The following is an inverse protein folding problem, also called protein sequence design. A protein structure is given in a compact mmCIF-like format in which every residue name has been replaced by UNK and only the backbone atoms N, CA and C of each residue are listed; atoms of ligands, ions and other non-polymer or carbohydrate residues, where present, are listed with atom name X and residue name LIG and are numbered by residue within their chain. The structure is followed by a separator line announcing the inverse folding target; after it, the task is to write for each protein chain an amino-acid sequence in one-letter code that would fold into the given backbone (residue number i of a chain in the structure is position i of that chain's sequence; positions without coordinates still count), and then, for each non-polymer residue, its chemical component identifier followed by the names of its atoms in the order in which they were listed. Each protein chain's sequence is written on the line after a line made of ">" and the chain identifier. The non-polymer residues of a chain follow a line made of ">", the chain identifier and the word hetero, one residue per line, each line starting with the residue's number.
data_IF_715873222717
#
_entry.id   IF_715873222717
#
_cell.length_a   1.000
_cell.length_b   1.000
_cell.length_c   1.000
_cell.angle_alpha   90.00
_cell.angle_beta   90.00
_cell.angle_gamma   90.00
#
_symmetry.space_group_name_H-M   'P 1'
#
loop_
_entity.id
_entity.type
_entity.pdbx_description
1 polymer ?
#
# COMPACT_ATOMS: atom_id res chain seq x y z
N UNK A 1 27.83 -22.55 12.83
CA UNK A 1 27.68 -21.09 12.84
C UNK A 1 27.05 -21.11 11.16
N UNK A 2 28.19 -21.39 10.67
CA UNK A 2 28.00 -21.01 8.63
C UNK A 2 26.77 -21.44 8.25
N UNK A 3 26.01 -22.55 8.61
CA UNK A 3 25.05 -23.80 8.02
C UNK A 3 23.85 -23.01 8.48
N UNK A 4 23.65 -22.45 9.44
CA UNK A 4 22.46 -21.62 9.86
C UNK A 4 21.83 -20.33 9.08
N UNK A 5 22.75 -19.92 8.73
CA UNK A 5 23.38 -18.40 7.91
C UNK A 5 22.83 -18.64 6.64
N UNK A 6 23.45 -19.85 6.13
CA UNK A 6 22.97 -20.01 4.50
C UNK A 6 21.12 -20.74 4.91
N UNK A 7 20.83 -21.66 5.17
CA UNK A 7 19.19 -21.48 5.73
C UNK A 7 18.50 -20.10 5.76
N UNK A 8 18.96 -19.90 6.56
CA UNK A 8 17.77 -18.34 6.85
C UNK A 8 18.06 -17.53 5.35
N UNK A 9 18.97 -17.69 4.75
CA UNK A 9 18.88 -16.84 3.41
C UNK A 9 18.21 -17.43 2.51
N UNK A 10 18.61 -18.73 2.18
CA UNK A 10 17.62 -19.87 1.16
C UNK A 10 16.18 -19.89 1.69
N UNK A 11 15.41 -19.73 2.89
CA UNK A 11 14.44 -19.50 3.40
C UNK A 11 13.88 -18.04 3.27
N UNK A 12 14.26 -17.24 3.34
CA UNK A 12 14.01 -15.97 3.06
C UNK A 12 13.95 -15.97 1.47
N UNK A 13 14.89 -16.22 0.31
CA UNK A 13 14.82 -16.09 -1.31
C UNK A 13 13.61 -16.69 -1.38
N UNK A 14 12.70 -18.06 -1.00
CA UNK A 14 12.09 -19.05 -0.85
C UNK A 14 10.46 -17.98 -0.94
N UNK A 15 10.52 -17.54 0.23
CA UNK A 15 9.25 -16.79 0.43
C UNK A 15 9.24 -15.35 -0.15
N UNK A 16 10.64 -15.21 -0.66
CA UNK A 16 10.51 -13.55 -1.67
C UNK A 16 9.86 -14.01 -3.07
N UNK A 17 10.47 -15.23 -3.72
CA UNK A 17 9.91 -15.83 -4.64
C UNK A 17 8.60 -16.20 -4.87
N UNK A 18 7.90 -16.61 -4.04
CA UNK A 18 6.19 -17.02 -3.63
C UNK A 18 5.26 -15.69 -3.36
N UNK A 19 6.03 -14.91 -2.85
CA UNK A 19 5.31 -13.43 -3.13
C UNK A 19 5.53 -12.71 -4.24
N UNK A 20 6.67 -12.64 -5.07
CA UNK A 20 6.97 -12.29 -6.27
C UNK A 20 5.73 -13.23 -7.45
N UNK A 21 5.55 -14.80 -7.14
CA UNK A 21 4.74 -15.50 -8.03
C UNK A 21 3.50 -14.63 -7.56
N UNK A 22 2.90 -14.38 -6.07
CA UNK A 22 1.43 -13.96 -6.13
C UNK A 22 0.81 -12.72 -6.69
N UNK A 23 2.13 -11.71 -6.48
CA UNK A 23 2.24 -10.74 -6.90
C UNK A 23 1.85 -10.35 -8.80
N UNK A 24 2.42 -11.38 -9.26
CA UNK A 24 2.42 -11.58 -10.83
C UNK A 24 1.35 -12.30 -10.88
N UNK A 25 0.78 -12.98 -10.19
CA UNK A 25 -0.60 -13.81 -10.26
C UNK A 25 -1.90 -12.43 -10.35
N UNK A 26 -1.71 -11.94 -9.31
CA UNK A 26 -2.70 -10.89 -9.03
C UNK A 26 -2.69 -9.70 -10.06
N UNK A 27 -1.31 -9.00 -10.40
CA UNK A 27 -1.48 -8.52 -11.36
C UNK A 27 -1.91 -9.18 -12.47
N UNK A 28 -1.61 -10.14 -13.53
CA UNK A 28 -2.44 -11.10 -14.40
C UNK A 28 -3.52 -11.34 -14.44
N UNK A 29 -4.08 -11.59 -12.79
CA UNK A 29 -5.77 -11.39 -12.90
C UNK A 29 -6.28 -10.14 -13.01
N UNK A 30 -5.72 -9.03 -12.52
CA UNK A 30 -6.57 -7.57 -12.66
C UNK A 30 -6.62 -7.62 -14.56
N UNK A 31 -5.54 -8.09 -15.35
CA UNK A 31 -5.41 -7.78 -16.88
C UNK A 31 -6.33 -8.84 -17.50
N UNK A 32 -6.66 -10.24 -16.66
CA UNK A 32 -6.86 -11.55 -17.79
C UNK A 32 -8.07 -11.42 -17.10
N UNK A 33 -8.77 -11.06 -15.88
CA UNK A 33 -10.13 -11.41 -16.23
C UNK A 33 -11.35 -10.03 -16.88
N UNK A 34 -12.34 -10.51 -17.47
CA UNK A 34 -12.88 -9.51 -18.04
C UNK A 34 -14.01 -9.42 -17.33
N UNK A 35 -14.06 -7.93 -17.42
CA UNK A 35 -15.56 -7.27 -16.34
C UNK A 35 -17.05 -7.97 -16.67
N UNK A 36 -16.84 -9.18 -15.72
CA UNK A 36 -17.77 -10.03 -15.63
C UNK A 36 -18.67 -9.67 -14.37
N UNK A 37 -18.05 -9.27 -13.31
CA UNK A 37 -18.57 -9.01 -11.78
C UNK A 37 -19.22 -7.29 -12.33
N UNK A 38 -20.57 -7.73 -11.74
CA UNK A 38 -21.16 -6.36 -11.90
C UNK A 38 -20.99 -5.33 -10.47
N UNK A 39 -20.71 -4.06 -10.75
CA UNK A 39 -20.32 -3.28 -9.75
C UNK A 39 -21.70 -3.59 -8.85
N UNK A 40 -21.16 -3.40 -7.42
CA UNK A 40 -22.08 -4.08 -6.31
C UNK A 40 -21.89 -2.77 -4.86
N UNK A 41 -22.81 -2.39 -4.21
CA UNK A 41 -22.23 -1.73 -3.32
C UNK A 41 -21.47 -2.35 -2.34
N UNK A 42 -20.30 -1.57 -1.87
CA UNK A 42 -19.45 -1.95 -0.88
C UNK A 42 -19.58 -1.01 0.15
N UNK A 43 -19.41 -1.52 1.02
CA UNK A 43 -18.60 -0.88 2.28
C UNK A 43 -16.78 -1.21 2.40
N UNK A 44 -16.45 0.46 2.14
CA UNK A 44 -15.32 0.47 1.92
C UNK A 44 -14.38 0.06 3.46
N UNK A 45 -14.77 0.03 4.21
CA UNK A 45 -14.34 -0.57 5.75
C UNK A 45 -14.13 -1.72 6.17
N UNK A 46 -15.18 -2.59 5.63
CA UNK A 46 -15.25 -4.01 5.57
C UNK A 46 -13.91 -4.27 4.63
N UNK A 47 -13.50 -4.05 3.33
CA UNK A 47 -12.82 -4.26 2.57
C UNK A 47 -11.14 -4.24 3.33
N UNK A 48 -10.83 -2.55 3.68
CA UNK A 48 -9.79 -2.36 4.29
C UNK A 48 -9.19 -3.60 5.47
N UNK A 49 -10.05 -3.91 6.17
CA UNK A 49 -10.37 -4.82 7.52
C UNK A 49 -9.83 -6.01 7.01
N UNK A 50 -10.43 -7.06 5.83
CA UNK A 50 -10.14 -7.87 5.43
C UNK A 50 -8.63 -7.92 4.64
N UNK A 51 -8.32 -6.90 3.98
CA UNK A 51 -7.10 -6.54 3.56
C UNK A 51 -5.84 -6.44 4.65
N UNK A 52 -6.31 -5.43 6.07
CA UNK A 52 -5.48 -5.63 7.27
C UNK A 52 -4.82 -7.31 7.63
N UNK A 53 -5.88 -7.90 7.90
CA UNK A 53 -6.28 -9.28 8.19
C UNK A 53 -5.41 -10.07 7.12
N UNK A 54 -5.04 -10.02 5.97
CA UNK A 54 -5.04 -10.85 5.02
C UNK A 54 -2.49 -10.30 5.02
N UNK A 55 -2.77 -9.25 5.09
CA UNK A 55 -1.41 -8.46 5.33
C UNK A 55 -0.71 -8.39 7.03
N UNK A 56 -1.52 -8.63 7.98
CA UNK A 56 -1.21 -8.91 9.09
C UNK A 56 0.38 -9.41 9.11
N UNK A 57 1.25 -10.19 8.44
CA UNK A 57 2.47 -10.85 8.53
C UNK A 57 3.57 -9.24 7.98
N UNK A 58 2.47 -8.86 6.60
CA UNK A 58 3.63 -7.86 6.11
C UNK A 58 3.27 -6.43 7.31
N UNK A 59 2.23 -5.74 7.96
CA UNK A 59 2.63 -4.99 8.95
C UNK A 59 3.13 -5.51 10.01
N UNK A 60 3.77 -6.11 10.41
CA UNK A 60 4.26 -6.76 12.08
C UNK A 60 5.53 -6.05 12.35
N UNK A 61 5.03 -5.50 13.37
CA UNK A 61 5.99 -4.46 13.94
C UNK A 61 5.52 -2.76 13.86
N UNK A 62 4.42 -2.51 13.17
CA UNK A 62 4.51 -0.93 12.47
C UNK A 62 2.77 -1.36 13.28
N UNK A 63 2.40 -0.11 14.06
CA UNK A 63 1.09 0.36 14.52
C UNK A 63 0.27 0.87 13.38
N UNK A 64 -0.88 -0.19 13.68
CA UNK A 64 -1.86 0.22 12.78
C UNK A 64 -3.15 0.95 13.54
N UNK A 65 -3.47 2.36 13.43
CA UNK A 65 -4.33 3.57 13.35
C UNK A 65 -5.72 3.56 12.55
N UNK A 66 -6.68 2.43 12.98
CA UNK A 66 -8.44 2.96 11.82
C UNK A 66 -9.11 3.98 12.66
N UNK A 67 -9.67 4.47 11.25
CA UNK A 67 -10.40 5.71 12.47
C UNK A 67 -11.34 5.89 11.41
N UNK A 68 -12.35 5.26 11.77
CA UNK A 68 -13.63 5.42 10.50
C UNK A 68 -14.99 5.77 11.00
N UNK A 69 -15.59 6.49 10.21
CA UNK A 69 -16.60 7.34 10.36
C UNK A 69 -17.76 6.64 9.66
N UNK A 70 -19.08 6.83 10.02
CA UNK A 70 -20.23 5.94 8.71
C UNK A 70 -20.19 7.10 7.87
N UNK A 71 -19.91 5.85 6.93
CA UNK A 71 -20.09 6.31 5.26
C UNK A 71 -20.68 5.51 4.09
N UNK A 72 -21.83 5.91 3.38
CA UNK A 72 -22.25 5.61 2.56
C UNK A 72 -21.66 4.31 1.46
N UNK A 73 -22.52 3.52 1.09
CA UNK A 73 -21.37 2.38 0.17
C UNK A 73 -21.27 2.67 -0.95
N UNK A 74 -20.34 2.74 -1.83
CA UNK A 74 -19.80 2.81 -3.13
C UNK A 74 -20.14 1.53 -3.75
N UNK A 75 -20.63 2.03 -5.42
CA UNK A 75 -20.49 1.41 -6.26
C UNK A 75 -19.27 0.64 -6.43
N UNK A 76 -18.91 -0.76 -6.72
CA UNK A 76 -17.60 -0.57 -6.98
C UNK A 76 -17.77 -2.64 -6.80
N UNK A 77 -16.40 -2.84 -7.68
CA UNK A 77 -15.83 -4.31 -7.90
C UNK A 77 -15.10 -4.63 -6.47
N UNK A 78 -15.48 -5.36 -5.97
CA UNK A 78 -15.14 -5.68 -4.45
C UNK A 78 -13.85 -5.97 -4.65
N UNK A 79 -12.87 -6.99 -5.58
CA UNK A 79 -11.68 -7.55 -6.06
C UNK A 79 -10.78 -6.62 -5.93
N UNK A 80 -11.38 -5.46 -7.26
CA UNK A 80 -10.52 -4.47 -7.54
C UNK A 80 -10.58 -3.78 -6.59
N UNK A 81 -11.05 -3.29 -5.47
CA UNK A 81 -10.96 -2.11 -4.15
C UNK A 81 -10.19 -3.26 -3.17
N UNK A 82 -10.06 -4.18 -3.13
CA UNK A 82 -8.83 -4.96 -2.16
C UNK A 82 -7.41 -4.92 -2.42
N UNK A 83 -7.79 -4.90 -3.95
CA UNK A 83 -6.07 -4.62 -4.67
C UNK A 83 -5.31 -3.23 -4.23
N UNK A 84 -6.45 -2.25 -4.70
CA UNK A 84 -5.91 -1.00 -4.20
C UNK A 84 -5.46 -0.92 -2.53
N UNK A 85 -6.30 -1.48 -1.43
CA UNK A 85 -5.64 -1.15 -0.10
C UNK A 85 -4.59 -2.17 -0.07
N UNK A 86 -4.64 -3.38 -0.57
CA UNK A 86 -3.27 -4.12 -0.67
C UNK A 86 -2.54 -3.42 -1.12
N UNK A 87 -2.05 -3.05 -2.05
CA UNK A 87 -1.13 -1.96 -2.40
C UNK A 87 -0.79 -0.90 -1.51
N UNK A 88 -1.75 -0.26 -1.22
CA UNK A 88 -1.35 1.12 -0.40
C UNK A 88 -0.87 0.74 0.82
N UNK A 89 -1.14 -0.21 1.81
CA UNK A 89 -1.03 -0.74 2.77
C UNK A 89 0.28 -1.38 2.76
N UNK A 90 0.60 -2.29 1.52
CA UNK A 90 1.85 -2.83 1.76
C UNK A 90 3.05 -2.26 1.52
N UNK A 91 2.39 -1.19 0.37
CA UNK A 91 3.27 0.06 0.24
C UNK A 91 4.31 1.02 1.59
N UNK A 92 2.99 1.41 1.82
CA UNK A 92 3.44 2.24 3.46
C UNK A 92 4.06 1.18 4.16
N UNK A 93 4.16 -0.03 4.41
CA UNK A 93 4.78 -1.09 5.61
C UNK A 93 6.57 -1.33 4.85
N UNK A 94 6.14 -1.43 3.23
CA UNK A 94 8.05 -1.55 2.74
C UNK A 94 8.20 -0.09 2.40
N UNK A 95 8.04 0.85 2.49
CA UNK A 95 8.53 2.27 3.24
C UNK A 95 8.96 2.56 4.46
N UNK A 96 8.45 1.91 5.19
CA UNK A 96 8.80 1.95 6.66
C UNK A 96 9.95 0.85 7.07
N UNK A 97 9.87 0.01 6.50
CA UNK A 97 10.68 -1.34 6.46
C UNK A 97 12.03 -0.93 6.01
N UNK A 98 11.79 -0.64 4.91
CA UNK A 98 13.27 -0.18 3.91
C UNK A 98 14.26 0.63 4.62
N UNK A 99 13.45 1.87 4.80
CA UNK A 99 13.98 3.04 5.92
C UNK A 99 14.86 2.21 6.85
N UNK A 100 14.28 1.55 8.33
CA UNK A 100 14.76 0.99 8.79
C UNK A 100 15.69 0.19 8.79
N UNK A 101 16.46 -0.33 7.50
CA UNK A 101 17.02 -1.37 7.32
C UNK A 101 18.35 -0.53 6.47
N UNK A 102 18.24 0.10 5.82
CA UNK A 102 19.14 1.47 5.22
C UNK A 102 20.02 2.32 6.59
N UNK A 103 19.02 2.54 7.50
CA UNK A 103 19.87 3.18 8.86
C UNK A 103 20.85 2.05 9.39
N UNK A 104 20.09 1.29 9.74
CA UNK A 104 20.54 -0.17 10.16
C UNK A 104 22.87 -0.18 9.27
N UNK A 105 22.30 -0.65 8.26
CA UNK A 105 23.09 -1.02 7.50
C UNK A 105 24.63 0.41 7.25
N UNK A 106 23.58 1.08 7.25
CA UNK A 106 24.33 2.81 7.34
C UNK A 106 25.71 3.14 8.80
N UNK A 107 24.83 2.42 9.81
CA UNK A 107 25.47 2.77 11.05
C UNK A 107 26.30 1.21 11.50
N UNK A 108 25.92 0.37 10.76
CA UNK A 108 27.22 -1.08 10.68
C UNK A 108 28.56 -0.27 10.32
N UNK A 109 27.99 -0.04 9.09
CA UNK A 109 29.19 0.36 7.87
C UNK A 109 29.91 1.51 8.65
N UNK A 110 29.60 2.61 9.36
CA UNK A 110 30.43 3.19 9.90
C UNK A 110 30.65 2.73 11.37
N UNK A 111 30.69 1.95 11.94
CA UNK A 111 31.06 1.15 13.12
C UNK A 111 30.29 1.62 14.46
N UNK A 112 29.27 2.39 13.96
CA UNK A 112 28.42 3.58 15.35
C UNK A 112 27.21 2.30 15.37
N UNK A 113 26.17 2.54 16.48
CA UNK A 113 24.92 2.59 16.56
C UNK A 113 24.27 3.04 15.54
N UNK A 114 23.06 2.65 15.05
CA UNK A 114 21.83 2.95 13.98
C UNK A 114 21.26 4.43 15.10
N UNK A 115 21.78 5.54 14.60
CA UNK A 115 20.81 6.74 15.26
C UNK A 115 19.16 6.08 14.37
N UNK A 116 17.99 6.31 15.04
CA UNK A 116 16.97 6.35 14.72
C UNK A 116 16.30 7.44 13.89
N UNK A 117 15.68 6.61 12.75
CA UNK A 117 14.96 7.16 11.58
C UNK A 117 14.41 8.75 12.01
N UNK A 118 14.35 9.10 11.03
CA UNK A 118 13.97 10.77 11.03
C UNK A 118 12.70 10.92 11.66
N UNK A 119 11.88 9.77 11.92
CA UNK A 119 10.52 9.94 12.69
C UNK A 119 11.32 10.31 14.32
N UNK A 120 12.37 10.25 14.48
CA UNK A 120 12.66 10.74 16.26
C UNK A 120 12.23 9.57 16.70
N UNK A 121 11.47 9.62 17.99
CA UNK A 121 10.97 8.00 19.41
C UNK A 121 9.62 8.01 18.92
N UNK A 122 9.15 8.47 17.41
CA UNK A 122 7.97 8.11 16.81
C UNK A 122 8.21 6.72 16.66
N UNK A 123 7.23 5.86 17.08
CA UNK A 123 7.04 4.44 16.44
C UNK A 123 6.38 3.73 14.89
N UNK A 124 6.77 3.36 14.57
CA UNK A 124 6.57 2.76 13.06
C UNK A 124 4.34 2.95 12.54
N UNK A 125 4.13 3.94 12.33
CA UNK A 125 2.71 3.92 12.34
C UNK A 125 2.04 3.73 10.91
N UNK A 126 1.28 3.01 10.26
CA UNK A 126 0.46 3.60 9.77
C UNK A 126 -0.87 3.69 10.19
N UNK A 127 -1.76 4.80 9.37
CA UNK A 127 -3.22 5.43 10.35
C UNK A 127 -4.09 5.64 9.03
N UNK A 128 -4.99 4.62 9.10
CA UNK A 128 -5.88 4.58 7.98
C UNK A 128 -7.58 5.39 8.29
N UNK A 129 -7.78 6.37 7.44
CA UNK A 129 -9.05 7.11 8.10
C UNK A 129 -10.06 7.00 6.89
N UNK A 130 -11.68 6.84 7.25
CA UNK A 130 -12.22 6.87 6.57
C UNK A 130 -13.44 7.84 6.92
N UNK A 131 -13.71 8.67 5.31
CA UNK A 131 -14.59 9.92 5.58
C UNK A 131 -15.72 10.22 5.03
N UNK A 132 -16.87 10.31 5.25
CA UNK A 132 -17.97 10.88 3.97
C UNK A 132 -17.60 12.26 3.64
N UNK A 133 -17.67 12.12 2.52
CA UNK A 133 -18.09 13.92 1.36
C UNK A 133 -19.27 13.53 0.91
N UNK A 134 -19.70 14.96 0.95
CA UNK A 134 -20.28 15.59 -0.23
C UNK A 134 -20.61 14.64 -1.62
N UNK A 135 -19.80 14.40 -1.93
CA UNK A 135 -19.69 13.55 -3.40
C UNK A 135 -19.31 11.77 -3.10
N UNK A 136 -19.59 11.33 -1.98
CA UNK A 136 -19.16 9.67 -1.53
C UNK A 136 -18.16 9.83 -0.37
N UNK A 137 -17.33 9.04 -0.46
CA UNK A 137 -16.28 8.45 0.70
C UNK A 137 -14.52 9.01 0.18
N UNK A 138 -14.28 8.87 1.20
CA UNK A 138 -13.13 9.50 1.16
C UNK A 138 -11.94 8.59 2.28
N UNK A 139 -11.38 8.15 1.87
CA UNK A 139 -9.84 6.85 2.24
C UNK A 139 -8.60 7.48 2.00
N UNK A 140 -8.36 7.67 3.55
CA UNK A 140 -6.72 8.21 3.47
C UNK A 140 -6.34 7.18 4.41
N UNK A 141 -4.75 6.42 3.64
CA UNK A 141 -3.50 6.13 3.92
C UNK A 141 -2.31 6.63 4.15
N UNK A 142 -2.10 7.34 5.76
CA UNK A 142 -1.01 7.97 6.28
C UNK A 142 0.18 7.39 6.87
N UNK A 143 1.07 7.16 6.33
CA UNK A 143 2.01 6.46 6.82
C UNK A 143 3.42 7.66 7.27
N UNK A 144 4.33 7.13 8.62
CA UNK A 144 5.74 7.87 9.00
C UNK A 144 6.98 7.03 8.52
N UNK A 145 6.74 6.97 7.31
CA UNK A 145 7.87 6.04 6.44
C UNK A 145 9.01 7.36 5.79
N UNK A 146 9.79 6.91 5.10
CA UNK A 146 10.82 8.28 4.96
C UNK A 146 10.08 9.23 3.75
N UNK A 147 8.95 9.07 3.19
CA UNK A 147 8.54 10.24 2.44
C UNK A 147 9.27 9.73 0.77
N UNK A 148 8.50 10.79 0.15
CA UNK A 148 8.85 10.33 -1.73
C UNK A 148 9.12 11.49 -2.08
N UNK A 149 10.57 11.68 -2.75
CA UNK A 149 11.21 12.63 -2.99
C UNK A 149 10.37 13.15 -4.14
N UNK A 150 10.09 14.64 -3.84
CA UNK A 150 8.88 15.43 -4.78
C UNK A 150 9.58 15.10 -6.28
N UNK A 151 10.94 14.96 -7.01
CA UNK A 151 11.25 14.91 -8.46
C UNK A 151 10.75 13.69 -8.75
N UNK A 152 9.97 12.84 -7.86
CA UNK A 152 9.56 10.95 -8.49
C UNK A 152 8.39 11.40 -7.99
N UNK A 153 7.63 12.30 -7.11
CA UNK A 153 5.70 11.42 -6.97
C UNK A 153 4.57 11.83 -8.26
N UNK A 154 5.16 12.33 -9.51
CA UNK A 154 4.32 12.12 -10.62
C UNK A 154 4.90 10.87 -11.56
N UNK A 155 6.10 10.40 -11.13
CA UNK A 155 6.44 8.95 -11.40
C UNK A 155 6.22 8.18 -11.05
N UNK A 156 5.91 7.60 -9.77
CA UNK A 156 4.80 6.30 -8.82
C UNK A 156 4.32 5.82 -9.56
N UNK A 157 3.10 6.97 -10.16
CA UNK A 157 2.19 6.59 -10.68
C UNK A 157 2.29 5.89 -12.34
N UNK A 158 3.58 6.13 -12.74
CA UNK A 158 3.75 5.95 -14.28
C UNK A 158 4.01 3.95 -14.36
N UNK A 159 3.38 3.36 -14.70
CA UNK A 159 3.89 2.00 -15.26
C UNK A 159 5.11 1.49 -15.16
N UNK A 160 5.68 0.28 -14.42
CA UNK A 160 6.75 0.08 -14.37
C UNK A 160 8.24 0.70 -13.42
N UNK A 161 7.48 2.45 -12.94
CA UNK A 161 8.48 2.66 -12.12
C UNK A 161 8.75 2.40 -11.09
N UNK A 162 9.95 2.51 -10.37
CA UNK A 162 10.03 1.57 -9.08
C UNK A 162 11.58 2.04 -8.65
N UNK A 163 11.26 2.74 -7.33
CA UNK A 163 12.89 3.00 -6.72
C UNK A 163 13.40 1.98 -5.99
N UNK A 164 12.69 0.94 -6.00
CA UNK A 164 13.56 -0.55 -5.38
C UNK A 164 14.12 -1.29 -6.20
N UNK A 165 14.62 -0.84 -7.32
CA UNK A 165 15.21 -1.48 -8.69
C UNK A 165 16.96 -1.16 -7.66
N UNK A 166 17.16 -3.12 -8.08
CA UNK A 166 18.46 -3.18 -7.39
C UNK A 166 19.01 -3.45 -5.83
N UNK A 167 17.86 -3.73 -5.20
CA UNK A 167 17.50 -3.99 -3.51
C UNK A 167 16.85 -6.06 -3.74
N UNK A 168 16.91 -6.81 -2.99
CA UNK A 168 16.23 -8.18 -2.93
C UNK A 168 14.88 -8.26 -3.19
N UNK A 169 14.42 -7.02 -2.72
CA UNK A 169 12.91 -6.79 -2.60
C UNK A 169 12.40 -6.17 -3.81
N UNK A 170 12.27 -6.90 -5.07
CA UNK A 170 11.57 -6.42 -6.09
C UNK A 170 10.21 -5.68 -6.32
N UNK A 171 9.38 -4.55 -5.97
CA UNK A 171 8.21 -4.51 -6.96
C UNK A 171 8.20 -4.63 -8.08
N UNK A 172 7.45 -5.08 -8.90
CA UNK A 172 7.30 -4.42 -10.15
C UNK A 172 7.31 -3.22 -10.78
N UNK A 173 6.95 -2.15 -9.49
CA UNK A 173 6.61 -0.62 -10.29
C UNK A 173 5.47 -0.46 -11.00
N UNK A 174 4.57 -1.45 -10.78
CA UNK A 174 2.90 -1.99 -11.07
C UNK A 174 1.99 -1.61 -9.89
N UNK A 175 2.34 -1.32 -8.62
CA UNK A 175 1.56 -1.05 -7.42
C UNK A 175 0.78 -0.30 -7.62
N UNK A 176 1.01 1.39 -8.13
CA UNK A 176 0.19 2.61 -7.99
C UNK A 176 -0.05 2.86 -9.01
N UNK A 177 0.44 2.56 -10.62
CA UNK A 177 -0.17 2.63 -11.74
C UNK A 177 -1.58 1.71 -11.70
N UNK A 178 -1.59 0.66 -11.04
CA UNK A 178 -2.89 -0.36 -10.77
C UNK A 178 -4.03 0.42 -9.74
N UNK A 179 -3.17 1.52 -8.93
CA UNK A 179 -4.42 1.71 -8.06
C UNK A 179 -4.81 3.02 -8.86
N UNK A 180 -4.17 3.52 -9.62
CA UNK A 180 -4.35 4.78 -10.44
C UNK A 180 -5.65 4.37 -11.20
N UNK A 181 -5.61 3.72 -12.07
CA UNK A 181 -6.14 2.76 -12.71
C UNK A 181 -7.70 2.38 -12.01
N UNK A 182 -7.73 1.61 -11.69
CA UNK A 182 -9.12 0.79 -10.67
C UNK A 182 -9.55 2.27 -10.19
N UNK A 183 -8.48 3.16 -9.59
CA UNK A 183 -9.76 4.07 -8.90
C UNK A 183 -10.17 4.89 -9.77
N UNK A 184 -9.44 5.52 -11.26
CA UNK A 184 -10.13 5.61 -12.08
C UNK A 184 -11.42 5.47 -12.70
N UNK A 185 -11.26 3.57 -13.15
CA UNK A 185 -12.27 3.26 -13.46
C UNK A 185 -14.05 3.49 -12.27
N UNK A 186 -13.48 3.79 -11.37
CA UNK A 186 -14.63 3.76 -10.37
C UNK A 186 -14.73 5.38 -9.97
N UNK A 187 -14.86 6.16 -10.89
CA UNK A 187 -15.33 7.33 -11.15
C UNK A 187 -14.49 8.24 -9.92
N UNK A 188 -13.24 7.85 -9.30
CA UNK A 188 -12.68 8.23 -7.96
C UNK A 188 -11.65 9.20 -8.41
N UNK A 189 -11.21 9.96 -7.57
CA UNK A 189 -9.52 10.32 -7.97
C UNK A 189 -8.73 9.82 -6.58
N UNK A 190 -7.42 10.19 -7.14
CA UNK A 190 -6.33 9.77 -6.01
C UNK A 190 -5.07 10.60 -5.73
N UNK A 191 -4.77 11.06 -4.84
CA UNK A 191 -4.11 12.17 -4.93
C UNK A 191 -2.85 11.87 -3.60
N UNK A 192 -1.59 12.27 -3.86
CA UNK A 192 -0.38 11.98 -3.02
C UNK A 192 0.07 13.61 -2.32
N UNK A 193 0.07 13.55 -1.26
CA UNK A 193 1.39 14.45 -0.64
C UNK A 193 2.14 13.98 0.61
N UNK A 194 3.57 14.05 0.35
CA UNK A 194 4.19 13.24 0.28
C UNK A 194 5.59 14.53 1.00
N UNK A 195 6.12 14.30 2.10
CA UNK A 195 7.29 15.11 2.45
C UNK A 195 8.29 14.05 3.25
N UNK A 196 9.60 14.50 3.85
CA UNK A 196 10.24 13.45 4.62
C UNK A 196 9.60 12.78 5.95
N UNK A 197 9.70 12.25 6.55
CA UNK A 197 8.63 11.51 7.60
C UNK A 197 7.55 11.24 7.51
N UNK A 198 6.87 11.26 6.58
CA UNK A 198 5.13 11.37 6.15
C UNK A 198 5.07 10.88 4.53
N UNK A 199 4.01 9.97 4.12
CA UNK A 199 3.31 9.91 2.77
C UNK A 199 1.60 9.66 2.99
N UNK A 200 0.97 10.83 2.81
CA UNK A 200 -0.87 10.99 2.38
C UNK A 200 -1.41 10.14 1.60
N UNK A 201 -1.88 9.18 0.94
CA UNK A 201 -2.58 9.15 0.35
C UNK A 201 -3.67 8.74 0.59
N UNK A 202 -4.41 10.13 -0.66
CA UNK A 202 -5.82 10.35 -0.27
C UNK A 202 -6.63 9.49 -1.48
N UNK A 203 -7.49 8.60 -1.59
CA UNK A 203 -8.54 8.34 -2.42
C UNK A 203 -9.96 9.18 -2.22
N UNK A 204 -10.36 9.48 -2.94
CA UNK A 204 -12.41 9.46 -3.00
C UNK A 204 -12.79 8.51 -3.80
N UNK A 205 -13.85 8.41 -3.37
CA UNK A 205 -14.74 7.33 -4.22
C UNK A 205 -16.08 8.28 -4.68
N UNK A 206 -17.15 8.36 -5.65
CA UNK A 206 -18.52 8.30 -5.51
C UNK A 206 -19.03 7.74 -4.37
N UNK A 207 -20.33 8.34 -3.99
CA UNK A 207 -21.48 7.36 -3.20
C UNK A 207 -21.95 6.56 -4.61
N UNK A 208 -22.78 5.53 -3.99
CA UNK A 208 -23.96 5.19 -4.73
C UNK A 208 -24.81 6.51 -4.96
N UNK A 209 -25.14 6.75 -6.27
CA UNK A 209 -26.63 7.67 -6.56
C UNK A 209 -27.66 6.96 -6.41
N UNK A 210 -28.57 7.52 -5.78
CA UNK A 210 -30.00 6.88 -5.36
C UNK A 210 -30.77 6.98 -7.05
N UNK A 211 -30.32 6.74 -7.60
CA UNK A 211 -31.18 6.95 -9.35
C UNK A 211 -30.55 5.84 -9.82
N UNK A 212 -31.56 4.77 -9.93
CA UNK A 212 -31.93 3.70 -10.70
C UNK A 212 -32.78 2.60 -9.51
N UNK A 213 -34.27 3.36 -9.05
CA UNK A 213 -34.94 2.38 -9.30
C UNK A 213 -36.17 3.16 -9.34
N UNK A 214 -36.36 3.24 -10.67
CA UNK A 214 -37.93 3.81 -10.72
C UNK A 214 -38.11 2.43 -12.74
#
# INVERSE_FOLDING_TARGET
>A
YEAGARLGGSLRSVLAAGDRVIELTQSLKGYARPDAEDLKPVDVREGIDDVLRLTAHRVRGIRIDCDYEDVPPVRAHPAKLQQVWTNLIVNAAEAIEDETADLVATAESAGGVPELPARGEAEARIRITVRPTPEGVSVTVHDNGPGIDPGIVDKIMEPHFTTKAGRVRFGLGMGMSIVRSIIADHGGTLTIDSHPGSTIMRISLPAQSHEEES
#
